data_IF_536545082185
#
_entry.id   IF_536545082185
#
_cell.length_a   1.000
_cell.length_b   1.000
_cell.length_c   1.000
_cell.angle_alpha   90.00
_cell.angle_beta   90.00
_cell.angle_gamma   90.00
#
_symmetry.space_group_name_H-M   'P 1'
#
loop_
_entity.id
_entity.type
_entity.pdbx_description
1 polymer ?
#
# COMPACT_ATOMS: atom_id res chain seq x y z
N UNK A 1 31.43 -24.85 -26.45
CA UNK A 1 30.61 -24.57 -24.90
C UNK A 1 30.60 -23.22 -24.65
N UNK A 2 30.15 -22.24 -25.38
CA UNK A 2 30.23 -20.73 -24.55
C UNK A 2 28.62 -20.34 -23.96
N UNK A 3 29.01 -20.06 -22.76
CA UNK A 3 28.19 -19.79 -21.94
C UNK A 3 26.68 -18.91 -22.71
N UNK A 4 25.11 -19.04 -22.39
CA UNK A 4 24.24 -18.12 -22.90
C UNK A 4 24.06 -17.31 -21.64
N UNK A 5 25.04 -16.16 -21.74
CA UNK A 5 24.69 -15.03 -20.97
C UNK A 5 23.70 -14.15 -21.46
N UNK A 6 22.15 -14.98 -20.96
CA UNK A 6 20.99 -13.74 -21.03
C UNK A 6 21.28 -12.69 -20.14
N UNK A 7 21.33 -11.39 -20.53
CA UNK A 7 21.33 -10.10 -20.28
C UNK A 7 20.43 -10.34 -19.08
N UNK A 8 20.95 -9.65 -17.92
CA UNK A 8 19.90 -10.08 -17.02
C UNK A 8 18.70 -9.23 -17.23
N UNK A 9 17.61 -9.38 -17.12
CA UNK A 9 16.46 -8.78 -17.30
C UNK A 9 16.47 -6.91 -16.64
N UNK A 10 16.42 -5.96 -16.98
CA UNK A 10 15.76 -4.70 -16.06
C UNK A 10 15.21 -5.23 -14.53
N UNK A 11 14.46 -5.58 -14.38
CA UNK A 11 13.67 -6.18 -13.10
C UNK A 11 14.79 -7.35 -12.48
N UNK A 12 15.73 -7.91 -13.04
CA UNK A 12 16.14 -8.75 -11.90
C UNK A 12 17.01 -8.04 -10.53
N UNK A 13 17.49 -7.07 -11.09
CA UNK A 13 18.57 -6.15 -10.03
C UNK A 13 18.20 -5.80 -8.65
N UNK A 14 16.63 -4.72 -8.74
CA UNK A 14 16.08 -4.51 -7.64
C UNK A 14 15.74 -5.84 -6.83
N UNK A 15 14.72 -6.77 -7.33
CA UNK A 15 14.44 -7.76 -7.04
C UNK A 15 15.45 -8.44 -6.23
N UNK A 16 17.09 -8.29 -5.64
CA UNK A 16 17.53 -9.06 -5.32
C UNK A 16 17.95 -7.85 -4.25
N UNK A 17 18.25 -6.44 -4.16
CA UNK A 17 18.00 -5.55 -3.50
C UNK A 17 17.23 -5.45 -2.39
N UNK A 18 15.78 -5.42 -3.02
CA UNK A 18 14.84 -5.49 -2.26
C UNK A 18 14.17 -6.68 -1.60
N UNK A 19 14.75 -7.86 -1.86
CA UNK A 19 14.60 -9.08 -1.22
C UNK A 19 14.44 -9.23 0.53
N UNK A 20 15.53 -9.00 1.28
CA UNK A 20 15.48 -8.54 2.47
C UNK A 20 14.53 -7.53 2.95
N UNK A 21 14.47 -6.67 2.37
CA UNK A 21 13.15 -5.52 2.85
C UNK A 21 11.87 -6.07 2.74
N UNK A 22 11.73 -6.60 1.78
CA UNK A 22 10.05 -7.09 1.38
C UNK A 22 10.38 -8.57 2.31
N UNK A 23 11.14 -9.48 2.84
CA UNK A 23 10.61 -10.95 3.28
C UNK A 23 10.55 -10.18 5.01
N UNK A 24 11.73 -9.07 5.43
CA UNK A 24 11.63 -8.75 6.90
C UNK A 24 10.76 -7.62 7.31
N UNK A 25 10.18 -6.87 6.23
CA UNK A 25 9.63 -5.56 6.27
C UNK A 25 10.57 -4.40 6.04
N UNK A 26 10.19 -3.61 5.93
CA UNK A 26 10.61 -2.14 5.38
C UNK A 26 11.43 -1.40 7.02
N UNK A 27 10.28 -1.57 8.28
CA UNK A 27 10.50 -1.44 9.57
C UNK A 27 11.51 -1.94 10.14
N UNK A 28 12.07 -3.55 9.84
CA UNK A 28 12.80 -4.37 10.99
C UNK A 28 14.34 -4.66 10.34
N UNK A 29 14.55 -3.63 8.77
CA UNK A 29 15.81 -3.83 8.19
C UNK A 29 16.70 -2.45 8.61
N UNK A 30 18.44 -2.31 9.17
CA UNK A 30 19.03 -1.82 9.20
C UNK A 30 19.11 -0.99 8.06
N UNK A 31 19.35 0.42 7.63
CA UNK A 31 19.85 0.91 6.60
C UNK A 31 21.24 0.37 5.77
N UNK A 32 21.88 0.06 7.10
CA UNK A 32 23.35 -0.44 7.07
C UNK A 32 23.55 -1.65 6.62
N UNK A 33 22.55 -3.06 6.45
CA UNK A 33 22.03 -4.09 6.01
C UNK A 33 21.62 -3.98 4.60
N UNK A 34 20.79 -2.88 4.55
CA UNK A 34 20.16 -2.70 3.15
C UNK A 34 21.47 -2.57 1.77
N UNK A 35 22.32 -1.67 2.52
CA UNK A 35 23.74 -1.10 1.26
C UNK A 35 24.08 -2.20 1.65
N UNK A 36 25.04 -3.27 2.42
CA UNK A 36 25.34 -4.24 1.75
C UNK A 36 24.65 -4.90 0.45
N UNK A 37 23.59 -5.68 0.72
CA UNK A 37 22.66 -5.69 -0.26
C UNK A 37 22.63 -5.41 -1.88
N UNK A 38 22.95 -3.95 -1.57
CA UNK A 38 22.96 -2.68 -2.52
C UNK A 38 24.28 -3.36 -3.13
N UNK A 39 25.44 -3.11 -2.30
CA UNK A 39 26.71 -2.87 -2.50
C UNK A 39 26.82 -4.63 -3.42
N UNK A 40 26.51 -5.33 -3.15
CA UNK A 40 26.24 -6.92 -3.84
C UNK A 40 26.12 -6.78 -5.24
N UNK A 41 24.40 -6.22 -5.08
CA UNK A 41 24.01 -6.05 -6.51
C UNK A 41 24.57 -5.27 -7.39
N UNK A 42 25.01 -4.18 -7.02
CA UNK A 42 25.68 -3.03 -8.04
C UNK A 42 26.96 -4.07 -8.03
N UNK A 43 27.71 -4.57 -7.79
CA UNK A 43 28.78 -5.34 -8.12
C UNK A 43 28.29 -6.18 -9.32
N UNK A 44 27.20 -7.27 -8.84
CA UNK A 44 26.93 -8.05 -9.79
C UNK A 44 26.32 -7.67 -11.13
N UNK A 45 25.29 -6.43 -10.99
CA UNK A 45 25.23 -6.14 -12.21
C UNK A 45 25.89 -4.53 -12.88
N UNK A 46 26.96 -4.26 -12.32
CA UNK A 46 27.84 -3.24 -12.80
C UNK A 46 27.41 -1.74 -12.71
N UNK A 47 26.27 -1.54 -12.03
CA UNK A 47 25.75 -0.17 -12.36
C UNK A 47 26.07 0.32 -11.20
N UNK A 48 26.34 2.19 -11.49
CA UNK A 48 27.14 2.71 -10.46
C UNK A 48 26.08 3.83 -9.59
N UNK A 49 26.22 4.29 -9.01
CA UNK A 49 25.55 5.03 -7.84
C UNK A 49 26.28 6.76 -8.70
N UNK A 50 25.50 7.67 -8.60
CA UNK A 50 25.52 8.88 -9.27
C UNK A 50 26.01 9.76 -8.07
N UNK A 51 27.78 10.58 -7.99
CA UNK A 51 28.09 10.99 -6.56
C UNK A 51 27.05 11.70 -5.88
N UNK A 52 26.18 12.29 -5.70
CA UNK A 52 25.07 12.96 -4.98
C UNK A 52 24.59 11.80 -4.09
N UNK A 53 24.25 11.02 -4.75
CA UNK A 53 23.27 9.56 -4.09
C UNK A 53 24.35 9.06 -3.13
N UNK A 54 25.52 8.89 -3.02
CA UNK A 54 26.63 8.28 -2.66
C UNK A 54 27.01 9.50 -1.21
N UNK A 55 26.66 10.26 -1.52
CA UNK A 55 27.09 11.24 -0.23
C UNK A 55 25.55 11.34 0.86
N UNK A 56 24.95 11.19 0.00
CA UNK A 56 23.43 10.93 1.09
C UNK A 56 23.42 9.41 1.51
N UNK A 57 23.45 8.62 1.09
CA UNK A 57 23.95 7.35 1.38
C UNK A 57 24.90 7.48 2.43
N UNK A 58 26.08 8.00 2.24
CA UNK A 58 27.08 7.74 3.73
C UNK A 58 26.68 8.64 4.74
N UNK A 59 25.78 9.72 4.37
CA UNK A 59 25.54 10.34 5.65
C UNK A 59 24.24 9.62 6.57
N UNK A 60 23.47 9.23 5.80
CA UNK A 60 22.16 7.78 6.58
C UNK A 60 22.80 7.37 7.19
N UNK A 61 24.26 6.49 6.75
CA UNK A 61 24.96 5.29 7.55
C UNK A 61 25.09 5.81 8.91
N UNK A 62 26.17 7.12 8.51
CA UNK A 62 26.95 6.81 9.84
C UNK A 62 25.63 7.75 10.93
N UNK A 63 24.67 8.57 10.63
CA UNK A 63 23.35 8.67 11.10
C UNK A 63 22.72 8.09 11.89
N UNK A 64 22.56 6.59 11.52
CA UNK A 64 22.35 5.46 11.84
C UNK A 64 22.62 4.52 12.22
N UNK A 65 24.45 4.89 11.95
CA UNK A 65 25.08 4.20 13.61
C UNK A 65 25.43 4.75 14.87
N UNK A 66 25.30 6.29 14.50
CA UNK A 66 25.34 6.84 15.48
C UNK A 66 24.48 6.81 16.35
N UNK A 67 22.99 6.76 15.72
CA UNK A 67 21.47 6.50 16.72
C UNK A 67 21.67 4.88 17.00
N UNK A 68 22.22 4.25 16.71
CA UNK A 68 22.16 2.81 16.99
C UNK A 68 22.89 2.85 18.53
N UNK A 69 23.87 3.55 18.91
CA UNK A 69 24.81 3.88 19.98
C UNK A 69 23.36 4.28 21.40
N UNK A 70 22.69 4.50 20.85
CA UNK A 70 21.60 5.33 21.64
C UNK A 70 20.50 4.56 22.03
N UNK A 71 20.38 4.33 20.45
CA UNK A 71 18.93 3.09 21.03
C UNK A 71 18.98 2.13 20.01
N UNK A 72 19.28 1.07 20.59
CA UNK A 72 19.96 -0.59 19.97
C UNK A 72 19.15 -1.11 18.98
N UNK A 73 17.72 -0.62 19.27
CA UNK A 73 16.74 -1.38 17.91
C UNK A 73 15.89 -0.07 17.10
N UNK A 74 16.75 1.48 17.04
CA UNK A 74 16.73 2.30 16.15
C UNK A 74 17.22 2.20 14.42
N UNK A 75 15.81 1.96 13.80
CA UNK A 75 16.30 1.70 12.17
C UNK A 75 15.72 2.76 11.85
N UNK A 76 16.66 3.22 10.76
CA UNK A 76 16.32 4.75 10.36
C UNK A 76 15.08 4.63 9.06
N UNK A 77 14.94 3.54 8.56
CA UNK A 77 14.24 3.10 7.22
C UNK A 77 13.14 3.62 8.21
N UNK A 78 12.71 2.32 9.27
CA UNK A 78 11.54 1.79 9.71
C UNK A 78 10.80 3.32 10.16
N UNK A 79 11.67 4.06 10.85
CA UNK A 79 11.03 5.94 11.16
C UNK A 79 10.81 6.67 10.29
N UNK A 80 11.25 7.19 9.42
CA UNK A 80 11.25 7.66 7.92
C UNK A 80 10.11 7.15 7.29
N UNK A 81 9.94 5.55 7.27
CA UNK A 81 8.78 5.29 5.99
C UNK A 81 7.15 5.72 6.19
N UNK A 82 6.69 5.93 7.82
CA UNK A 82 5.50 6.90 7.70
C UNK A 82 5.75 8.01 7.17
N UNK A 83 6.91 9.00 7.28
CA UNK A 83 6.36 10.01 6.68
C UNK A 83 6.89 10.15 5.21
N UNK A 84 7.41 9.26 4.61
CA UNK A 84 7.29 9.35 3.32
C UNK A 84 6.05 8.80 2.43
N UNK A 85 5.69 7.82 3.57
CA UNK A 85 3.97 7.40 2.83
C UNK A 85 2.98 8.68 2.96
N UNK A 86 3.18 8.97 4.23
CA UNK A 86 2.35 10.14 4.52
C UNK A 86 2.93 11.91 3.06
N UNK A 87 4.23 11.56 3.03
CA UNK A 87 4.62 12.81 2.15
C UNK A 87 3.76 12.51 0.71
N UNK A 88 3.58 10.78 0.15
CA UNK A 88 3.25 10.26 -1.18
C UNK A 88 1.92 10.61 -1.21
N UNK A 89 1.19 11.16 -0.10
CA UNK A 89 -0.49 10.87 0.00
C UNK A 89 -0.92 12.51 -0.25
N UNK A 90 0.15 13.05 0.20
CA UNK A 90 -0.63 14.43 0.34
C UNK A 90 0.88 16.10 -0.23
N UNK A 91 1.52 14.81 -0.99
CA UNK A 91 1.69 16.29 -1.99
C UNK A 91 1.57 16.27 -3.36
N UNK A 92 1.53 17.60 -3.59
CA UNK A 92 0.48 17.95 -5.09
C UNK A 92 1.15 17.64 -6.22
N UNK A 93 2.68 17.49 -6.36
CA UNK A 93 3.60 17.44 -7.39
C UNK A 93 3.36 16.12 -8.62
N UNK A 94 3.28 16.62 -9.90
CA UNK A 94 2.95 15.94 -10.68
C UNK A 94 3.68 14.91 -11.14
N UNK A 95 4.73 14.63 -10.30
CA UNK A 95 5.67 12.99 -10.58
C UNK A 95 5.34 12.53 -8.92
N UNK A 96 4.52 12.88 -8.51
CA UNK A 96 4.08 12.14 -6.90
C UNK A 96 3.16 11.51 -7.42
N UNK A 97 1.94 12.07 -8.03
CA UNK A 97 0.70 11.95 -8.31
C UNK A 97 0.80 10.85 -9.28
N UNK A 98 1.90 10.82 -10.41
CA UNK A 98 1.86 9.59 -11.11
C UNK A 98 2.36 8.44 -11.02
N UNK A 99 3.53 8.55 -9.58
CA UNK A 99 4.03 7.59 -8.93
C UNK A 99 3.08 7.23 -8.30
N UNK A 100 1.80 7.75 -7.25
CA UNK A 100 1.23 7.24 -6.80
C UNK A 100 0.10 6.35 -7.58
N UNK A 101 -0.43 6.61 -7.98
CA UNK A 101 -1.13 6.17 -9.49
C UNK A 101 -0.84 4.99 -9.78
N UNK A 102 0.50 5.09 -10.32
CA UNK A 102 1.21 3.57 -11.29
C UNK A 102 1.71 3.10 -9.42
N UNK A 103 1.89 3.39 -8.61
CA UNK A 103 1.41 2.20 -7.54
C UNK A 103 -0.22 1.56 -7.24
N UNK A 104 -1.20 2.37 -7.17
CA UNK A 104 -2.62 1.81 -6.94
C UNK A 104 -3.47 1.46 -8.01
N UNK A 105 -2.83 1.52 -9.65
CA UNK A 105 -3.17 0.99 -10.79
C UNK A 105 -2.67 -0.38 -10.86
N UNK A 106 -3.09 -1.24 -11.17
CA UNK A 106 -1.69 -1.91 -12.25
C UNK A 106 -3.08 -2.80 -13.53
N UNK A 107 -2.44 -2.69 -14.80
CA UNK A 107 -3.22 -2.79 -15.74
C UNK A 107 -4.91 -2.69 -15.53
N UNK A 108 -5.01 -1.17 -15.30
CA UNK A 108 -6.21 -1.01 -14.81
C UNK A 108 -7.40 -0.94 -13.91
N UNK A 109 -6.84 -2.51 -13.27
CA UNK A 109 -6.99 -2.22 -11.99
C UNK A 109 -6.54 -1.64 -10.91
N UNK A 110 -7.62 -1.26 -10.23
CA UNK A 110 -7.25 -0.59 -8.40
C UNK A 110 -6.89 -1.99 -7.32
N UNK A 111 -5.86 -1.33 -6.68
CA UNK A 111 -5.46 -1.96 -5.72
C UNK A 111 -5.14 -2.03 -4.61
N UNK A 112 -6.65 -2.30 -3.73
CA UNK A 112 -6.98 -0.99 -2.66
C UNK A 112 -5.50 -1.95 -1.44
N UNK A 113 -4.99 -2.98 -1.85
CA UNK A 113 -3.99 -3.69 -1.07
C UNK A 113 -2.75 -2.44 -0.57
N UNK A 114 -2.42 -1.75 -1.90
CA UNK A 114 -1.58 -0.72 -1.64
C UNK A 114 -2.06 0.64 -0.93
N UNK A 115 -3.03 0.98 -1.47
CA UNK A 115 -3.53 1.93 -0.62
C UNK A 115 -4.24 1.84 0.62
N UNK A 116 -4.70 0.62 1.76
CA UNK A 116 -4.38 0.75 2.93
C UNK A 116 -3.25 0.00 3.44
N UNK A 117 -2.21 -0.53 2.90
CA UNK A 117 -0.85 -0.11 3.16
C UNK A 117 -0.22 0.68 3.26
N UNK A 118 -0.17 2.04 2.47
CA UNK A 118 0.17 3.33 2.36
C UNK A 118 -0.69 4.05 3.65
N UNK A 119 -1.94 3.76 3.40
CA UNK A 119 -2.25 4.68 4.95
C UNK A 119 -2.38 4.46 6.21
N UNK A 120 -1.77 3.01 6.07
CA UNK A 120 -1.69 2.63 7.88
C UNK A 120 -0.50 2.72 8.36
N UNK A 121 0.72 2.94 7.07
CA UNK A 121 2.04 3.15 7.56
C UNK A 121 2.30 4.83 7.58
N UNK A 122 1.33 5.49 6.61
CA UNK A 122 1.08 7.26 7.13
C UNK A 122 0.53 7.14 8.08
N UNK A 123 -0.32 7.05 8.25
CA UNK A 123 -0.41 7.30 10.15
C UNK A 123 -0.02 6.69 11.15
N UNK A 124 0.68 5.78 11.52
CA UNK A 124 1.58 5.59 11.85
C UNK A 124 2.66 7.03 12.61
N UNK A 125 2.81 7.34 11.47
CA UNK A 125 3.80 9.08 11.63
C UNK A 125 3.12 9.36 12.69
N UNK A 126 1.64 9.53 12.52
CA UNK A 126 0.90 10.70 13.75
C UNK A 126 0.67 10.11 15.25
N UNK A 127 0.57 8.67 14.83
CA UNK A 127 0.59 7.90 15.93
C UNK A 127 1.61 7.56 17.25
N UNK A 128 2.85 7.74 16.49
CA UNK A 128 4.19 7.86 17.69
C UNK A 128 4.23 9.30 17.84
N UNK A 129 3.58 10.53 17.30
CA UNK A 129 3.34 11.64 17.98
C UNK A 129 2.00 11.81 19.34
N UNK A 130 1.49 10.94 18.89
CA UNK A 130 0.09 11.19 20.00
C UNK A 130 0.54 10.04 21.17
N UNK A 131 0.95 9.13 21.16
CA UNK A 131 1.20 8.07 22.13
C UNK A 131 2.05 8.78 23.05
N UNK A 132 2.49 9.91 23.22
CA UNK A 132 2.56 10.46 24.48
C UNK A 132 1.38 11.13 25.52
N UNK A 133 0.27 11.02 25.01
CA UNK A 133 -0.84 11.48 25.56
C UNK A 133 -1.64 10.20 24.95
N UNK A 134 -2.75 9.95 26.50
CA UNK A 134 -3.79 8.95 26.15
C UNK A 134 -3.94 7.45 25.65
N UNK A 135 -3.48 6.66 27.11
CA UNK A 135 -3.83 5.99 26.82
C UNK A 135 -5.37 5.61 26.75
N UNK A 136 -6.21 4.76 26.06
CA UNK A 136 -7.65 4.53 26.51
C UNK A 136 -8.26 3.51 25.02
N UNK A 137 -8.19 2.53 25.48
CA UNK A 137 -8.25 0.83 24.94
C UNK A 137 -9.35 1.20 24.35
N UNK A 138 -10.70 1.22 24.49
CA UNK A 138 -11.79 1.12 24.08
C UNK A 138 -12.49 1.86 22.88
N UNK A 139 -11.76 2.76 22.48
CA UNK A 139 -12.37 3.17 21.12
C UNK A 139 -11.77 3.19 19.72
N UNK A 140 -10.86 1.72 19.37
CA UNK A 140 -9.53 1.69 18.45
C UNK A 140 -10.29 2.19 17.21
N UNK A 141 -11.32 1.24 16.79
CA UNK A 141 -12.06 1.21 15.61
C UNK A 141 -12.62 2.67 14.88
N UNK A 142 -13.52 3.55 16.20
CA UNK A 142 -13.89 4.71 15.69
C UNK A 142 -13.26 5.69 15.61
N UNK A 143 -12.02 5.78 16.66
CA UNK A 143 -10.58 6.59 16.25
C UNK A 143 -9.71 6.69 15.36
N UNK A 144 -9.50 5.29 14.81
CA UNK A 144 -8.54 4.79 13.39
C UNK A 144 -9.86 5.36 12.19
N UNK A 145 -11.27 5.12 12.16
CA UNK A 145 -11.67 5.91 11.33
C UNK A 145 -11.39 7.35 11.30
N UNK A 146 -11.70 8.05 12.23
CA UNK A 146 -11.69 9.44 12.59
C UNK A 146 -10.38 10.23 11.75
N UNK A 147 -9.25 8.96 12.10
CA UNK A 147 -7.79 9.55 11.94
C UNK A 147 -7.75 9.46 10.00
N UNK A 148 -8.35 8.22 9.51
CA UNK A 148 -7.85 7.91 8.34
C UNK A 148 -8.92 9.13 7.47
N UNK A 149 -10.08 9.50 7.75
CA UNK A 149 -10.88 10.10 7.10
C UNK A 149 -10.72 11.82 7.59
N UNK A 150 -10.19 12.40 8.71
CA UNK A 150 -9.80 13.43 8.89
C UNK A 150 -8.42 13.89 7.63
N UNK A 151 -7.67 12.50 7.52
CA UNK A 151 -6.53 12.35 6.98
C UNK A 151 -6.63 12.45 5.40
N UNK A 152 -7.74 11.66 4.87
CA UNK A 152 -8.47 11.79 3.36
C UNK A 152 -8.58 12.92 3.03
N UNK A 153 -9.63 13.61 3.71
CA UNK A 153 -10.63 14.83 4.02
C UNK A 153 -9.61 16.10 4.60
N UNK A 154 -8.28 15.99 4.68
CA UNK A 154 -7.10 17.07 4.57
C UNK A 154 -7.46 17.45 3.19
N UNK A 155 -6.98 19.29 3.57
CA UNK A 155 -7.12 19.68 2.00
C UNK A 155 -5.62 19.69 1.35
N UNK A 156 -4.68 19.03 1.81
CA UNK A 156 -3.81 18.36 1.37
C UNK A 156 -3.92 17.34 0.38
N UNK A 157 -4.78 16.27 0.67
CA UNK A 157 -4.91 15.49 0.24
C UNK A 157 -5.91 15.13 -0.99
N UNK A 158 -5.92 16.50 -1.52
CA UNK A 158 -6.98 16.35 -2.66
C UNK A 158 -6.47 15.14 -3.85
N UNK A 159 -5.85 15.23 -4.41
CA UNK A 159 -5.64 14.05 -5.01
C UNK A 159 -6.26 12.44 -4.89
N UNK A 160 -5.82 12.20 -3.56
CA UNK A 160 -6.49 10.98 -2.76
C UNK A 160 -7.75 11.01 -2.82
N UNK A 161 -8.41 12.23 -2.06
CA UNK A 161 -9.68 12.38 -2.21
C UNK A 161 -10.46 12.33 -3.43
N UNK A 162 -9.83 13.13 -4.25
CA UNK A 162 -10.36 12.49 -5.82
C UNK A 162 -10.65 11.29 -5.76
N UNK A 163 -9.33 10.31 -6.08
CA UNK A 163 -9.06 8.91 -6.43
C UNK A 163 -9.70 8.05 -5.48
N UNK A 164 -10.33 8.11 -4.18
CA UNK A 164 -11.09 7.49 -3.50
C UNK A 164 -12.39 7.81 -3.85
N UNK A 165 -12.54 9.13 -3.98
CA UNK A 165 -14.26 9.62 -4.64
C UNK A 165 -14.69 8.53 -5.44
N UNK A 166 -13.90 8.72 -6.67
CA UNK A 166 -14.02 7.48 -7.75
C UNK A 166 -14.10 6.33 -7.83
N UNK A 167 -13.17 5.31 -7.22
CA UNK A 167 -13.30 4.11 -6.93
C UNK A 167 -14.32 3.98 -5.91
N UNK A 168 -14.86 4.93 -4.87
CA UNK A 168 -16.06 4.74 -3.97
C UNK A 168 -17.42 4.70 -4.71
N UNK A 169 -17.38 5.89 -5.89
CA UNK A 169 -18.31 5.42 -6.75
C UNK A 169 -18.49 4.60 -7.62
N UNK A 170 -17.60 4.34 -8.51
CA UNK A 170 -17.79 2.84 -8.74
C UNK A 170 -18.17 1.34 -8.30
N UNK A 171 -17.69 1.48 -6.96
CA UNK A 171 -18.15 0.58 -5.96
C UNK A 171 -19.41 0.48 -5.56
N UNK A 172 -19.68 1.74 -4.99
CA UNK A 172 -21.18 1.92 -4.88
C UNK A 172 -22.33 1.40 -5.98
N UNK A 173 -21.91 1.69 -7.39
CA UNK A 173 -22.97 1.87 -8.19
C UNK A 173 -22.54 0.19 -8.68
N UNK A 174 -21.49 -0.30 -8.29
CA UNK A 174 -21.30 -2.05 -8.62
C UNK A 174 -22.30 -2.75 -7.46
N UNK A 175 -22.03 -2.11 -6.21
CA UNK A 175 -23.18 -2.68 -5.48
C UNK A 175 -24.61 -2.45 -5.50
N UNK A 176 -25.47 -1.17 -6.29
CA UNK A 176 -26.71 -0.99 -6.57
C UNK A 176 -26.88 -2.16 -7.44
N UNK A 177 -25.94 -2.27 -8.35
CA UNK A 177 -26.32 -3.24 -9.28
C UNK A 177 -26.57 -4.86 -8.78
N UNK A 178 -25.89 -4.82 -8.25
CA UNK A 178 -25.57 -6.57 -7.37
C UNK A 178 -26.96 -7.02 -6.44
N UNK A 179 -27.61 -5.48 -5.94
CA UNK A 179 -28.10 -5.59 -4.99
C UNK A 179 -29.73 -5.79 -6.26
N UNK A 180 -29.87 -4.75 -6.82
CA UNK A 180 -30.94 -4.88 -7.76
C UNK A 180 -31.09 -6.52 -8.49
N UNK A 181 -30.01 -7.18 -9.23
CA UNK A 181 -29.65 -8.40 -9.33
C UNK A 181 -30.74 -9.41 -8.54
N UNK A 182 -30.21 -9.49 -7.49
CA UNK A 182 -30.82 -10.21 -6.26
C UNK A 182 -32.04 -10.23 -5.88
N UNK A 183 -32.42 -8.75 -5.88
CA UNK A 183 -34.21 -8.90 -5.14
C UNK A 183 -35.04 -9.23 -6.73
N UNK A 184 -34.21 -8.09 -8.28
CA UNK A 184 -35.09 -9.17 -9.21
C UNK A 184 -35.11 -10.35 -9.28
N UNK A 185 -34.11 -11.28 -9.09
CA UNK A 185 -33.94 -12.70 -9.41
C UNK A 185 -34.93 -13.19 -8.41
N UNK A 186 -35.38 -12.93 -6.94
CA UNK A 186 -36.00 -13.27 -5.94
C UNK A 186 -37.76 -12.62 -6.55
N UNK A 187 -37.65 -11.74 -6.93
CA UNK A 187 -39.60 -11.46 -7.39
C UNK A 187 -39.72 -12.33 -8.42
N UNK A 188 -38.99 -12.60 -9.27
CA UNK A 188 -38.85 -13.22 -10.76
C UNK A 188 -39.09 -14.74 -10.37
N UNK A 189 -38.95 -15.64 -9.07
CA UNK A 189 -38.59 -16.43 -8.87
C UNK A 189 -39.90 -16.88 -8.39
N UNK A 190 -40.93 -16.36 -7.73
CA UNK A 190 -42.13 -16.20 -7.40
C UNK A 190 -43.21 -15.87 -8.34
N UNK A 191 -43.06 -15.43 -9.75
CA UNK A 191 -43.98 -15.61 -10.96
C UNK A 191 -43.68 -17.03 -11.50
N UNK A 192 -45.31 -17.58 -11.88
CA UNK A 192 -45.65 -18.62 -12.34
C UNK A 192 -45.40 -18.68 -14.29
N UNK A 193 -44.98 -17.25 -14.88
CA UNK A 193 -44.69 -17.54 -16.15
C UNK A 193 -42.78 -17.00 -16.39
N UNK A 194 -42.22 -17.21 -15.23
CA UNK A 194 -40.70 -16.58 -15.67
C UNK A 194 -39.78 -17.67 -16.31
N UNK A 195 -39.45 -17.77 -17.59
CA UNK A 195 -38.61 -18.74 -18.31
C UNK A 195 -37.07 -18.20 -17.82
N UNK A 196 -36.08 -19.32 -17.17
CA UNK A 196 -34.54 -19.01 -16.62
C UNK A 196 -33.53 -18.38 -17.31
N UNK A 197 -33.35 -16.81 -16.96
CA UNK A 197 -33.06 -15.77 -17.29
C UNK A 197 -32.39 -15.22 -16.15
N UNK A 198 -31.02 -15.65 -15.92
CA UNK A 198 -30.31 -14.91 -14.83
C UNK A 198 -29.82 -13.84 -15.40
N UNK A 199 -30.77 -12.64 -15.47
CA UNK A 199 -29.93 -11.04 -15.70
C UNK A 199 -28.96 -10.69 -14.55
N UNK A 200 -27.63 -11.32 -15.08
CA UNK A 200 -26.22 -10.76 -14.56
C UNK A 200 -25.92 -9.60 -15.44
N UNK A 201 -26.59 -8.20 -14.54
CA UNK A 201 -26.25 -7.52 -15.35
C UNK A 201 -24.70 -6.76 -15.30
N UNK A 202 -23.85 -7.43 -13.96
CA UNK A 202 -22.82 -7.42 -13.29
C UNK A 202 -21.32 -7.29 -14.75
N UNK A 203 -20.84 -6.56 -14.77
CA UNK A 203 -19.53 -6.51 -15.73
C UNK A 203 -18.29 -7.26 -14.64
N UNK A 204 -17.62 -7.95 -14.95
CA UNK A 204 -16.20 -8.40 -14.51
C UNK A 204 -15.48 -7.15 -13.76
N UNK A 205 -15.72 -5.66 -14.20
CA UNK A 205 -15.12 -4.60 -13.50
C UNK A 205 -15.54 -4.31 -12.07
N UNK A 206 -17.21 -4.44 -12.75
CA UNK A 206 -18.41 -3.81 -11.29
C UNK A 206 -18.35 -4.92 -10.08
N UNK A 207 -17.52 -6.41 -10.35
CA UNK A 207 -17.36 -7.72 -9.21
C UNK A 207 -15.75 -6.97 -8.69
N UNK A 208 -15.08 -6.63 -9.70
CA UNK A 208 -13.85 -6.15 -8.75
C UNK A 208 -14.06 -4.94 -8.07
N UNK A 209 -14.85 -3.98 -8.55
CA UNK A 209 -15.43 -2.88 -7.73
C UNK A 209 -16.10 -2.82 -6.75
N UNK A 210 -16.94 -4.16 -6.38
CA UNK A 210 -17.71 -4.34 -5.59
C UNK A 210 -16.74 -5.31 -4.11
N UNK A 211 -15.47 -5.84 -4.54
CA UNK A 211 -14.48 -6.18 -3.81
C UNK A 211 -14.03 -5.32 -3.26
N UNK A 212 -13.65 -4.31 -4.25
CA UNK A 212 -12.39 -2.89 -3.57
C UNK A 212 -13.34 -1.89 -2.60
N UNK A 213 -14.69 -2.11 -2.82
CA UNK A 213 -15.38 -1.32 -1.55
C UNK A 213 -15.43 -2.21 -0.68
N UNK A 214 -15.92 -3.59 -0.61
CA UNK A 214 -15.91 -4.23 0.59
C UNK A 214 -14.72 -4.16 1.46
N UNK A 215 -13.64 -4.20 0.97
CA UNK A 215 -12.57 -4.28 1.73
C UNK A 215 -12.24 -3.38 2.68
N UNK A 216 -12.48 -1.76 1.46
CA UNK A 216 -12.76 -0.51 2.16
C UNK A 216 -13.29 -0.27 3.19
N UNK A 217 -14.73 -0.67 3.24
CA UNK A 217 -15.44 -1.18 4.65
C UNK A 217 -14.80 -1.68 5.76
N UNK A 218 -14.32 -2.91 5.69
CA UNK A 218 -13.47 -3.94 6.43
C UNK A 218 -12.64 -3.05 7.06
N UNK A 219 -11.38 -2.48 5.90
CA UNK A 219 -10.59 -1.37 6.65
C UNK A 219 -10.56 -0.77 7.55
N UNK A 220 -11.58 0.50 7.35
CA UNK A 220 -12.06 1.47 7.83
C UNK A 220 -12.37 0.88 9.59
N UNK A 221 -13.49 0.09 9.28
CA UNK A 221 -13.88 -0.51 11.07
C UNK A 221 -12.73 -1.29 11.54
N UNK A 222 -11.68 -0.98 11.21
CA UNK A 222 -10.11 -1.31 12.06
C UNK A 222 -10.22 -2.96 12.51
N UNK A 223 -10.60 -3.55 11.65
CA UNK A 223 -11.19 -5.33 11.62
C UNK A 223 -9.57 -5.67 11.19
N UNK A 224 -8.99 -4.73 10.60
CA UNK A 224 -7.63 -5.69 9.87
C UNK A 224 -6.67 -5.17 10.89
N UNK A 225 -6.73 -4.95 12.41
CA UNK A 225 -5.61 -5.28 13.75
C UNK A 225 -5.35 -6.92 13.54
N UNK A 226 -4.12 -7.10 12.44
CA UNK A 226 -2.86 -8.05 12.98
C UNK A 226 -1.69 -7.16 12.72
N UNK A 227 -0.82 -7.05 13.81
CA UNK A 227 0.39 -6.57 13.41
C UNK A 227 1.34 -7.95 12.91
N UNK A 228 2.01 -7.89 11.91
CA UNK A 228 2.77 -8.66 11.23
C UNK A 228 2.60 -10.45 11.17
N UNK A 229 1.80 -10.03 10.19
CA UNK A 229 1.84 -11.61 9.39
C UNK A 229 2.28 -11.04 8.03
N UNK A 230 3.21 -11.12 6.91
CA UNK A 230 3.16 -11.00 5.86
C UNK A 230 2.84 -12.07 4.89
N UNK A 231 1.56 -12.08 4.66
CA UNK A 231 0.82 -12.92 3.69
C UNK A 231 1.82 -13.43 2.49
N UNK A 232 2.76 -14.19 2.65
CA UNK A 232 3.27 -14.75 1.40
C UNK A 232 2.29 -15.21 0.46
N UNK A 233 1.61 -14.26 -0.39
CA UNK A 233 0.70 -14.90 -1.49
C UNK A 233 1.86 -15.09 -2.45
N UNK A 234 1.80 -16.93 -2.64
CA UNK A 234 2.69 -17.80 -2.93
C UNK A 234 2.11 -17.85 -4.47
N UNK A 235 3.05 -16.58 -5.51
CA UNK A 235 2.43 -16.52 -6.73
C UNK A 235 3.65 -17.59 -7.42
N UNK A 236 3.24 -19.00 -7.91
CA UNK A 236 3.50 -19.98 -8.58
C UNK A 236 5.01 -19.54 -8.49
#
# INVERSE_FOLDING_TARGET
MLLNLVPPTPTSWYKGVFRDVVAKGVQNISFGDFLKDLGINMYKFKFRIPPYFSLVIRSLAVLEGIAISYNPNYKVLGSTYPWIARKVLTDSSSKLKSTLQALLYKDGKFRIDRLESLISESLRARTERTLIMEQSEIHGSRFFIKQVLAFVLDTKAIFLRELLLDELAKGLYALGLASFDSVTTAVLANLPFSSSYSFSSMTEEDSVNLRNLQRLVLFLQGLDKAPGMVRCRNIY
#
